data_IF_921887763152
#
_entry.id   IF_921887763152
#
_cell.length_a   1.000
_cell.length_b   1.000
_cell.length_c   1.000
_cell.angle_alpha   90.00
_cell.angle_beta   90.00
_cell.angle_gamma   90.00
#
_symmetry.space_group_name_H-M   'P 1'
#
loop_
_entity.id
_entity.type
_entity.pdbx_description
1 polymer ?
#
# COMPACT_ATOMS: atom_id res chain seq x y z
N UNK A 1 -1.97 8.51 -10.99
CA UNK A 1 -0.53 8.88 -11.55
C UNK A 1 0.36 9.37 -12.38
N UNK A 2 0.56 10.84 -12.80
CA UNK A 2 1.18 11.31 -13.94
C UNK A 2 2.58 10.29 -14.07
N UNK A 3 3.20 10.73 -14.98
CA UNK A 3 4.62 10.44 -15.34
C UNK A 3 5.52 11.10 -14.30
N UNK A 4 5.20 12.61 -14.48
CA UNK A 4 5.73 13.48 -13.61
C UNK A 4 6.00 12.88 -12.23
N UNK A 5 4.90 12.96 -11.60
CA UNK A 5 4.74 12.04 -10.35
C UNK A 5 5.56 11.12 -10.13
N UNK A 6 6.13 10.30 -10.78
CA UNK A 6 6.30 9.20 -10.80
C UNK A 6 8.35 9.20 -10.94
N UNK A 7 8.27 10.20 -11.88
CA UNK A 7 9.35 10.52 -12.25
C UNK A 7 10.15 11.15 -11.02
N UNK A 8 9.53 11.80 -10.02
CA UNK A 8 9.73 12.72 -8.71
C UNK A 8 9.75 11.97 -7.63
N UNK A 9 9.13 11.10 -7.70
CA UNK A 9 9.01 9.46 -7.11
C UNK A 9 10.25 8.97 -6.71
N UNK A 10 10.45 8.55 -8.13
CA UNK A 10 11.99 7.95 -8.32
C UNK A 10 13.15 8.59 -7.94
N UNK A 11 13.12 9.91 -8.06
CA UNK A 11 14.34 11.03 -7.23
C UNK A 11 14.42 10.78 -6.06
N UNK A 12 12.99 11.01 -5.75
CA UNK A 12 13.34 11.24 -3.95
C UNK A 12 14.14 10.11 -3.28
N UNK A 13 14.02 8.86 -3.68
CA UNK A 13 14.06 7.14 -3.19
C UNK A 13 15.26 7.50 -3.61
N UNK A 14 16.20 7.61 -4.85
CA UNK A 14 17.64 7.77 -5.28
C UNK A 14 18.03 8.76 -4.26
N UNK A 15 17.53 10.41 -4.09
CA UNK A 15 18.25 11.18 -3.12
C UNK A 15 18.41 10.22 -2.03
N UNK A 16 17.52 9.78 -1.00
CA UNK A 16 17.35 9.52 0.15
C UNK A 16 18.54 7.78 -0.17
N UNK A 17 18.69 7.20 -0.65
CA UNK A 17 19.59 5.66 -1.11
C UNK A 17 20.86 6.23 -1.42
N UNK A 18 20.92 7.49 -2.21
CA UNK A 18 22.63 8.64 -2.25
C UNK A 18 22.95 8.81 -1.19
N UNK A 19 22.29 9.92 0.11
CA UNK A 19 22.31 10.32 1.13
C UNK A 19 23.20 9.31 1.88
N UNK A 20 22.37 8.37 2.28
CA UNK A 20 22.75 7.05 3.24
C UNK A 20 24.27 6.82 2.57
N UNK A 21 24.59 7.04 1.66
CA UNK A 21 25.95 6.84 0.87
C UNK A 21 26.54 8.13 1.09
N UNK A 22 26.11 9.15 1.80
CA UNK A 22 27.31 10.45 1.90
C UNK A 22 26.94 10.92 0.14
N UNK A 23 26.26 10.81 -0.37
CA UNK A 23 26.00 11.44 -1.91
C UNK A 23 24.87 12.50 -1.80
N UNK A 24 24.85 12.78 -3.15
CA UNK A 24 23.19 13.63 -3.69
C UNK A 24 23.07 13.58 -5.17
N UNK A 25 21.96 13.54 -5.12
CA UNK A 25 21.49 13.83 -7.01
C UNK A 25 22.64 14.62 -7.80
N UNK A 26 22.67 16.25 -6.57
CA UNK A 26 23.74 17.17 -6.97
C UNK A 26 24.95 17.05 -7.53
N UNK A 27 25.85 15.60 -6.94
CA UNK A 27 26.89 15.15 -6.91
C UNK A 27 27.15 14.74 -8.59
N UNK A 28 26.18 14.01 -9.22
CA UNK A 28 25.45 13.38 -10.82
C UNK A 28 25.17 15.11 -11.77
N UNK A 29 26.49 15.49 -12.47
CA UNK A 29 25.79 16.29 -13.87
C UNK A 29 24.81 15.77 -14.81
N UNK A 30 23.74 16.60 -14.84
CA UNK A 30 22.77 16.39 -15.63
C UNK A 30 21.28 15.81 -14.72
N UNK A 31 21.73 15.46 -13.26
CA UNK A 31 20.41 15.39 -12.71
C UNK A 31 19.89 16.40 -11.88
N UNK A 32 18.00 16.63 -12.06
CA UNK A 32 17.50 17.64 -11.33
C UNK A 32 17.42 17.60 -9.85
N UNK A 33 18.16 18.51 -9.71
CA UNK A 33 18.01 18.62 -7.57
C UNK A 33 16.55 18.76 -7.11
N UNK A 34 16.36 17.74 -6.35
CA UNK A 34 15.35 18.21 -5.58
C UNK A 34 15.56 19.18 -4.63
N UNK A 35 14.71 20.06 -4.54
CA UNK A 35 14.66 21.23 -3.76
C UNK A 35 14.02 20.66 -2.27
N UNK A 36 14.19 21.48 -1.13
CA UNK A 36 13.75 20.75 0.11
C UNK A 36 12.19 21.20 0.34
N UNK A 37 11.71 22.04 -0.62
CA UNK A 37 10.17 22.26 -0.74
C UNK A 37 9.29 21.12 -1.13
N UNK A 38 9.98 20.54 -2.20
CA UNK A 38 9.91 19.44 -3.39
C UNK A 38 9.45 18.25 -2.11
N UNK A 39 10.08 18.09 -1.22
CA UNK A 39 10.45 16.94 -0.35
C UNK A 39 9.48 16.99 0.39
N UNK A 40 9.68 18.12 1.03
CA UNK A 40 8.10 18.26 1.91
C UNK A 40 6.73 17.95 1.40
N UNK A 41 6.51 18.50 -0.34
CA UNK A 41 5.28 18.80 -0.56
C UNK A 41 5.12 17.07 -0.57
N UNK A 42 6.12 16.18 -1.51
CA UNK A 42 5.92 14.80 -1.54
C UNK A 42 5.75 14.14 -0.55
N UNK A 43 6.13 13.93 0.54
CA UNK A 43 5.68 14.16 2.24
C UNK A 43 4.17 13.98 2.33
N UNK A 44 3.76 15.50 1.77
CA UNK A 44 2.30 15.61 2.40
C UNK A 44 1.53 14.92 0.64
N UNK A 45 1.92 14.54 -0.12
CA UNK A 45 1.24 14.00 -1.35
C UNK A 45 1.53 12.75 -0.84
N UNK A 46 2.08 11.84 -0.17
CA UNK A 46 2.02 10.64 0.59
C UNK A 46 1.29 10.52 1.18
N UNK A 47 1.01 11.49 2.52
CA UNK A 47 0.15 10.97 3.35
C UNK A 47 -1.39 11.09 2.58
N UNK A 48 -1.48 12.75 1.73
CA UNK A 48 -2.62 13.04 1.06
C UNK A 48 -2.96 11.85 -0.13
N UNK A 49 -2.26 10.85 -0.31
CA UNK A 49 -2.98 9.36 -1.41
C UNK A 49 -3.20 8.67 -0.45
N UNK A 50 -2.56 8.43 0.62
CA UNK A 50 -3.35 7.27 1.70
C UNK A 50 -4.29 7.87 2.39
N UNK A 51 -4.87 8.98 2.46
CA UNK A 51 -5.88 9.45 2.94
C UNK A 51 -6.74 9.49 1.66
N UNK A 52 -6.70 9.47 0.51
CA UNK A 52 -7.47 9.93 -0.63
C UNK A 52 -7.98 8.63 -1.45
N UNK A 53 -7.39 7.07 -0.68
CA UNK A 53 -7.62 5.85 -1.12
C UNK A 53 -9.63 6.12 -1.99
N UNK A 54 -9.91 5.57 -3.17
CA UNK A 54 -10.95 5.76 -3.23
C UNK A 54 -11.73 4.54 -2.54
N UNK A 55 -12.30 4.93 -1.25
CA UNK A 55 -13.25 3.65 -0.59
C UNK A 55 -14.53 3.11 -1.73
N UNK A 56 -14.56 3.77 -2.57
CA UNK A 56 -15.88 3.85 -3.33
C UNK A 56 -15.27 2.03 -4.79
N UNK A 57 -14.26 2.43 -5.35
CA UNK A 57 -13.53 1.54 -5.97
C UNK A 57 -13.31 0.43 -5.36
N UNK A 58 -12.36 0.43 -3.61
CA UNK A 58 -12.18 -0.22 -2.92
C UNK A 58 -13.25 -1.35 -2.60
N UNK A 59 -14.37 -1.03 -2.16
CA UNK A 59 -15.38 -1.36 -1.87
C UNK A 59 -15.87 -2.75 -3.00
N UNK A 60 -16.25 -1.95 -4.04
CA UNK A 60 -16.51 -2.98 -5.31
C UNK A 60 -15.59 -3.63 -5.77
N UNK A 61 -14.06 -3.79 -5.38
CA UNK A 61 -13.71 -4.54 -5.64
C UNK A 61 -13.71 -5.43 -4.94
N UNK A 62 -13.46 -5.24 -3.51
CA UNK A 62 -14.02 -6.03 -2.87
C UNK A 62 -14.84 -6.83 -2.90
N UNK A 63 -16.14 -6.38 -3.42
CA UNK A 63 -17.34 -6.86 -3.27
C UNK A 63 -17.41 -8.07 -4.64
N UNK A 64 -16.57 -7.85 -5.45
CA UNK A 64 -16.34 -8.90 -6.42
C UNK A 64 -15.54 -10.01 -6.28
N UNK A 65 -14.48 -9.59 -5.04
CA UNK A 65 -13.61 -10.57 -4.88
C UNK A 65 -14.03 -11.27 -3.89
N UNK A 66 -15.33 -11.02 -3.45
CA UNK A 66 -16.11 -11.93 -2.09
C UNK A 66 -16.49 -12.89 -3.08
N UNK A 67 -16.83 -12.91 -4.24
CA UNK A 67 -17.97 -14.23 -5.25
C UNK A 67 -16.76 -15.16 -5.15
N UNK A 68 -15.42 -14.74 -5.63
CA UNK A 68 -14.95 -15.83 -5.91
C UNK A 68 -13.99 -16.69 -4.65
N UNK A 69 -14.34 -16.17 -3.39
CA UNK A 69 -13.61 -16.88 -1.97
C UNK A 69 -14.47 -18.27 -2.31
N UNK A 70 -13.53 -19.42 -1.96
CA UNK A 70 -14.05 -20.61 -1.89
C UNK A 70 -14.43 -20.53 -0.37
N UNK A 71 -15.48 -21.50 -0.34
CA UNK A 71 -16.30 -22.06 1.14
C UNK A 71 -15.46 -22.04 2.38
N UNK A 72 -14.62 -21.83 2.06
CA UNK A 72 -13.50 -22.47 3.10
C UNK A 72 -13.01 -21.09 3.82
N UNK A 73 -12.56 -20.03 2.44
CA UNK A 73 -12.05 -18.81 3.01
C UNK A 73 -13.28 -18.07 2.76
N UNK A 74 -13.95 -17.99 2.79
CA UNK A 74 -15.36 -17.37 3.39
C UNK A 74 -16.07 -17.44 4.43
N UNK A 75 -15.61 -18.56 4.84
CA UNK A 75 -16.23 -18.91 6.94
C UNK A 75 -15.06 -18.02 7.09
N UNK A 76 -13.61 -17.67 7.01
CA UNK A 76 -13.07 -17.52 7.93
C UNK A 76 -13.27 -15.97 8.03
N UNK A 77 -12.98 -15.38 6.29
CA UNK A 77 -13.44 -13.65 6.40
C UNK A 77 -14.57 -13.00 7.35
N UNK A 78 -15.67 -14.08 7.43
CA UNK A 78 -16.77 -13.85 7.93
C UNK A 78 -16.42 -13.55 9.79
N UNK A 79 -15.82 -14.37 10.26
CA UNK A 79 -15.77 -13.97 11.59
C UNK A 79 -14.31 -13.36 11.57
N UNK A 80 -13.52 -12.74 10.92
CA UNK A 80 -12.64 -11.86 10.80
C UNK A 80 -13.05 -10.07 10.76
N UNK A 81 -14.35 -10.15 9.67
CA UNK A 81 -14.80 -8.89 9.56
C UNK A 81 -16.40 -8.64 10.81
N UNK A 82 -16.65 -10.30 11.37
CA UNK A 82 -17.74 -10.23 12.90
C UNK A 82 -16.67 -9.93 14.18
N UNK A 83 -15.27 -9.96 13.99
CA UNK A 83 -14.65 -9.54 15.07
C UNK A 83 -14.16 -7.95 14.94
N UNK A 84 -13.81 -7.58 14.05
CA UNK A 84 -13.53 -6.18 13.34
C UNK A 84 -14.64 -5.15 14.02
N UNK A 85 -16.06 -5.42 13.17
CA UNK A 85 -17.01 -4.82 13.68
C UNK A 85 -17.62 -4.93 14.90
N UNK A 86 -17.76 -5.96 15.88
CA UNK A 86 -17.61 -5.79 16.94
C UNK A 86 -16.90 -5.05 17.68
N UNK A 87 -15.49 -4.76 17.18
CA UNK A 87 -14.67 -4.33 17.81
C UNK A 87 -13.98 -5.11 19.21
N UNK A 88 -13.83 -6.51 18.69
CA UNK A 88 -13.35 -7.53 19.47
C UNK A 88 -11.64 -7.81 19.00
N UNK A 89 -10.92 -7.46 20.16
CA UNK A 89 -9.72 -7.75 19.72
C UNK A 89 -9.30 -9.28 20.02
N UNK A 90 -9.19 -10.07 18.67
CA UNK A 90 -8.71 -11.88 19.10
C UNK A 90 -7.84 -11.16 17.89
N UNK A 91 -6.20 -12.51 18.01
CA UNK A 91 -5.48 -12.90 17.04
C UNK A 91 -6.35 -14.04 16.06
N UNK A 92 -6.01 -14.08 14.49
CA UNK A 92 -6.11 -15.34 13.69
C UNK A 92 -5.39 -16.01 13.47
N UNK A 93 -5.00 -16.74 13.56
CA UNK A 93 -3.85 -17.96 12.61
C UNK A 93 -4.52 -18.73 11.18
N UNK A 94 -4.34 -18.20 9.97
CA UNK A 94 -5.47 -18.81 8.86
C UNK A 94 -4.24 -19.83 8.63
N UNK A 95 -4.31 -20.99 8.42
CA UNK A 95 -3.55 -22.30 7.93
C UNK A 95 -3.87 -22.87 6.66
N UNK A 96 -3.09 -22.83 5.95
CA UNK A 96 -3.36 -23.61 4.50
C UNK A 96 -2.22 -23.99 3.72
N UNK A 97 -2.40 -25.07 3.13
CA UNK A 97 -1.24 -25.49 1.96
C UNK A 97 -0.72 -24.63 1.04
N UNK A 98 0.34 -24.85 0.66
CA UNK A 98 1.37 -23.63 -0.68
C UNK A 98 0.18 -23.73 -1.68
N UNK A 99 -0.04 -22.56 -2.44
CA UNK A 99 -0.83 -22.44 -3.42
C UNK A 99 -2.56 -21.95 -2.71
N UNK A 100 -2.95 -22.24 -1.52
CA UNK A 100 -4.46 -21.76 -1.10
C UNK A 100 -4.88 -20.26 -1.32
N UNK A 101 -4.21 -19.82 -1.54
CA UNK A 101 -4.53 -18.38 -1.98
C UNK A 101 -4.77 -17.36 -0.29
N UNK A 102 -4.08 -17.58 0.16
CA UNK A 102 -3.22 -17.02 1.59
C UNK A 102 -3.34 -15.49 1.15
N UNK A 103 -2.32 -15.44 0.29
CA UNK A 103 -2.17 -13.87 0.12
C UNK A 103 -3.36 -13.25 -0.35
N UNK A 104 -4.46 -14.25 -1.08
CA UNK A 104 -6.11 -13.14 -1.63
C UNK A 104 -6.66 -13.16 -0.74
N UNK A 105 -6.30 -13.43 0.44
CA UNK A 105 -7.30 -13.45 2.29
C UNK A 105 -6.78 -11.95 2.58
N UNK A 106 -5.44 -12.22 2.79
CA UNK A 106 -4.89 -11.14 3.34
C UNK A 106 -5.55 -9.65 2.32
N UNK A 107 -5.59 -9.48 1.21
CA UNK A 107 -5.72 -8.39 0.24
C UNK A 107 -7.54 -7.94 0.97
N UNK A 108 -8.33 -9.22 1.43
CA UNK A 108 -9.46 -8.50 1.74
C UNK A 108 -9.46 -7.59 3.53
N UNK A 109 -8.59 -8.25 4.12
CA UNK A 109 -8.58 -7.53 5.28
C UNK A 109 -7.44 -6.10 5.66
N UNK A 110 -6.60 -6.04 4.42
CA UNK A 110 -5.74 -5.03 4.47
C UNK A 110 -6.17 -3.60 3.56
#
# INVERSE_FOLDING_TARGET
>A
MSPEELQTFCLLEIEKLLQNNGKSLRNYAGMAVLNTSLVTQFTNFMLLRELQYDTVSLLREHDANILELKEEQRLVYDKIIDCVSNKRHRFFFVYGFGGTGKTFLYSFVS
#
